data_IF_241260708198
#
_entry.id   IF_241260708198
#
_cell.length_a   1.000
_cell.length_b   1.000
_cell.length_c   1.000
_cell.angle_alpha   90.00
_cell.angle_beta   90.00
_cell.angle_gamma   90.00
#
_symmetry.space_group_name_H-M   'P 1'
#
loop_
_entity.id
_entity.type
_entity.pdbx_description
1 polymer ?
#
# COMPACT_ATOMS: atom_id res chain seq x y z
N UNK A 1 31.43 -10.64 -7.08
CA UNK A 1 29.79 -10.44 -6.16
C UNK A 1 29.20 -9.33 -6.95
N UNK A 2 28.59 -9.80 -8.38
CA UNK A 2 27.01 -8.96 -8.46
C UNK A 2 26.37 -8.89 -7.61
N UNK A 3 26.45 -7.77 -7.03
CA UNK A 3 24.67 -6.87 -6.33
C UNK A 3 23.85 -6.46 -7.40
N UNK A 4 23.12 -7.25 -7.57
CA UNK A 4 21.65 -6.64 -8.45
C UNK A 4 20.87 -5.47 -7.17
N UNK A 5 21.45 -4.54 -7.40
CA UNK A 5 20.28 -3.31 -6.79
C UNK A 5 18.80 -3.25 -7.71
N UNK A 6 18.21 -4.24 -6.23
CA UNK A 6 16.43 -4.17 -6.86
C UNK A 6 16.17 -2.72 -6.44
N UNK A 7 15.51 -2.38 -7.27
CA UNK A 7 14.92 -0.62 -6.93
C UNK A 7 13.90 -1.65 -5.80
N UNK A 8 13.09 -1.31 -4.35
CA UNK A 8 11.91 -1.71 -3.40
C UNK A 8 10.95 -0.67 -4.40
N UNK A 9 9.94 -1.64 -3.76
CA UNK A 9 8.50 -1.48 -3.76
C UNK A 9 7.90 -1.83 -2.74
N UNK A 10 6.86 -1.59 -2.72
CA UNK A 10 5.55 -1.73 -1.41
C UNK A 10 4.48 -2.82 -2.22
N UNK A 11 3.97 -4.16 -1.86
CA UNK A 11 2.91 -4.32 -1.77
C UNK A 11 1.83 -4.69 -0.51
N UNK A 12 1.06 -3.96 -0.70
CA UNK A 12 -0.01 -4.42 0.29
C UNK A 12 -1.24 -4.37 0.11
N UNK A 13 -1.92 -5.05 1.26
CA UNK A 13 -3.87 -5.10 1.10
C UNK A 13 -4.39 -3.41 1.62
N UNK A 14 -5.12 -3.29 0.60
CA UNK A 14 -6.51 -2.27 1.46
C UNK A 14 -7.96 -2.87 0.81
N UNK A 15 -8.45 -2.34 1.53
CA UNK A 15 -10.28 -2.48 0.95
C UNK A 15 -10.51 -1.96 0.03
N UNK A 16 -11.62 -2.50 -0.71
CA UNK A 16 -11.85 -1.67 -2.24
C UNK A 16 -12.52 -0.40 -1.34
N UNK A 17 -13.28 -0.27 -0.98
CA UNK A 17 -13.82 0.90 -0.21
C UNK A 17 -12.73 1.68 0.11
N UNK A 18 -12.10 2.14 0.92
CA UNK A 18 -10.99 2.64 1.64
C UNK A 18 -10.13 3.29 -0.41
N UNK A 19 -10.16 2.49 -1.17
CA UNK A 19 -9.44 2.43 -2.56
C UNK A 19 -10.17 3.65 -3.14
N UNK A 20 -11.42 3.48 -3.35
CA UNK A 20 -12.24 3.93 -4.19
C UNK A 20 -12.41 5.34 -3.75
N UNK A 21 -12.48 5.49 -2.54
CA UNK A 21 -12.66 6.63 -1.38
C UNK A 21 -11.51 7.56 -1.50
N UNK A 22 -10.51 7.03 -1.32
CA UNK A 22 -8.96 7.12 -1.14
C UNK A 22 -8.60 7.68 -2.35
N UNK A 23 -8.77 7.44 -4.22
CA UNK A 23 -8.53 7.89 -5.06
C UNK A 23 -9.30 9.14 -5.31
N UNK A 24 -10.70 9.93 -4.59
CA UNK A 24 -11.27 10.45 -4.61
C UNK A 24 -9.97 11.98 -3.66
N UNK A 25 -9.89 11.31 -2.20
CA UNK A 25 -9.01 12.05 -1.61
C UNK A 25 -7.20 12.77 -2.38
N UNK A 26 -6.95 11.65 -2.81
CA UNK A 26 -5.76 11.81 -3.63
C UNK A 26 -5.62 12.51 -4.61
N UNK A 27 -6.65 12.29 -5.56
CA UNK A 27 -7.36 13.56 -6.47
C UNK A 27 -7.16 15.13 -5.75
N UNK A 28 -7.55 15.33 -4.91
CA UNK A 28 -8.18 16.29 -4.82
C UNK A 28 -6.90 17.21 -3.61
N UNK A 29 -6.41 16.70 -2.74
CA UNK A 29 -5.42 16.45 -1.91
C UNK A 29 -3.95 16.60 -2.42
N UNK A 30 -3.91 16.18 -3.38
CA UNK A 30 -2.47 15.19 -4.02
C UNK A 30 -1.82 14.13 -3.06
N UNK A 31 -2.32 13.54 -2.24
CA UNK A 31 -2.26 12.53 -1.59
C UNK A 31 -3.53 11.77 -0.72
N UNK A 32 -3.09 10.32 -0.04
CA UNK A 32 -4.00 9.77 0.96
C UNK A 32 -3.32 9.05 1.74
N UNK A 33 -3.43 8.72 2.49
CA UNK A 33 -2.99 8.08 3.68
C UNK A 33 -3.70 7.02 4.36
N UNK A 34 -3.18 5.83 4.25
CA UNK A 34 -4.15 4.15 4.75
C UNK A 34 -3.47 4.07 6.09
N UNK A 35 -4.16 3.51 6.93
CA UNK A 35 -3.81 3.17 8.46
C UNK A 35 -2.84 1.77 8.31
N UNK A 36 -1.62 0.99 9.26
CA UNK A 36 -0.99 0.26 9.35
C UNK A 36 -0.62 0.34 11.02
N UNK A 37 -0.76 -1.35 10.95
CA UNK A 37 0.08 -1.64 12.69
C UNK A 37 1.33 -2.54 11.98
N UNK A 38 2.33 -2.41 10.80
CA UNK A 38 3.32 -2.60 10.61
C UNK A 38 4.16 -1.74 10.82
N UNK A 39 4.62 -0.82 11.61
CA UNK A 39 5.41 0.36 11.70
C UNK A 39 6.76 -0.10 11.03
N UNK A 40 7.85 -1.16 11.42
CA UNK A 40 8.92 -1.51 10.90
C UNK A 40 9.37 -1.70 9.36
N UNK A 41 7.85 -2.53 9.04
CA UNK A 41 8.06 -2.36 7.08
C UNK A 41 8.35 -0.48 6.86
N UNK A 42 7.62 0.21 7.03
CA UNK A 42 7.59 1.80 6.55
C UNK A 42 9.01 1.92 7.27
N UNK A 43 9.38 2.03 8.32
CA UNK A 43 10.39 2.72 8.65
C UNK A 43 11.61 2.14 8.07
N UNK A 44 11.62 0.76 7.58
CA UNK A 44 12.52 -0.28 6.64
C UNK A 44 12.38 0.62 5.40
N UNK A 45 11.01 0.68 4.79
CA UNK A 45 10.95 0.98 3.53
C UNK A 45 11.47 2.31 3.21
N UNK A 46 11.55 3.32 4.37
CA UNK A 46 11.67 4.79 4.21
C UNK A 46 13.13 5.31 4.29
N UNK A 47 13.77 4.16 5.31
CA UNK A 47 15.58 4.05 5.18
C UNK A 47 15.70 3.44 3.73
N UNK A 48 15.28 2.37 2.80
CA UNK A 48 15.66 2.40 1.81
C UNK A 48 15.65 3.08 0.48
N UNK A 49 14.52 3.90 0.50
CA UNK A 49 14.02 4.81 -1.00
C UNK A 49 14.72 6.11 -0.93
N UNK A 50 15.59 6.42 0.47
CA UNK A 50 16.49 7.89 0.89
C UNK A 50 15.55 8.86 0.43
N UNK A 51 14.09 9.20 1.00
CA UNK A 51 13.25 10.42 0.41
C UNK A 51 12.74 9.98 -0.54
N UNK A 52 13.33 9.47 -2.15
CA UNK A 52 12.77 9.02 -2.93
C UNK A 52 11.24 8.69 -2.40
N UNK A 53 9.94 8.71 -4.05
CA UNK A 53 9.10 7.89 -4.21
C UNK A 53 9.28 6.82 -4.45
N UNK A 54 8.85 5.56 -4.33
CA UNK A 54 8.44 4.48 -4.82
C UNK A 54 7.23 3.96 -4.54
N UNK A 55 7.31 2.63 -6.15
CA UNK A 55 5.92 2.41 -6.41
C UNK A 55 5.29 1.45 -5.62
N UNK A 56 4.16 1.64 -5.06
CA UNK A 56 2.91 0.74 -4.36
C UNK A 56 2.12 0.17 -5.35
N UNK A 57 2.00 -1.40 -5.07
CA UNK A 57 1.18 -1.89 -5.93
C UNK A 57 0.37 -2.75 -5.03
N UNK A 58 -1.34 -2.41 -4.94
CA UNK A 58 -2.32 -2.99 -4.17
C UNK A 58 -3.55 -3.92 -4.27
N UNK A 59 -3.45 -4.73 -3.41
CA UNK A 59 -4.55 -5.56 -3.90
C UNK A 59 -5.66 -5.41 -2.76
N UNK A 60 -6.85 -4.92 -3.73
CA UNK A 60 -8.05 -4.79 -3.17
C UNK A 60 -9.05 -5.85 -2.48
N UNK A 61 -8.17 -5.97 -0.97
CA UNK A 61 -8.28 -7.44 0.13
C UNK A 61 -10.38 -7.73 0.18
N UNK A 62 -11.02 -6.62 -0.40
CA UNK A 62 -12.69 -6.92 -0.21
C UNK A 62 -13.35 -6.32 -1.27
N UNK A 63 -12.70 -6.81 -2.44
CA UNK A 63 -13.50 -6.63 -3.70
C UNK A 63 -14.37 -8.13 -3.89
N UNK A 64 -15.86 -7.62 -3.71
CA UNK A 64 -16.78 -9.19 -3.75
C UNK A 64 -16.72 -9.74 -5.13
N UNK A 65 -16.10 -9.25 -6.32
CA UNK A 65 -16.23 -9.07 -7.43
C UNK A 65 -14.87 -9.63 -7.92
N UNK A 66 -13.52 -9.78 -7.50
CA UNK A 66 -12.47 -10.51 -7.37
C UNK A 66 -12.03 -11.77 -7.50
N UNK A 67 -12.46 -12.29 -8.94
CA UNK A 67 -12.23 -13.80 -8.63
C UNK A 67 -10.57 -13.88 -9.08
N UNK A 68 -9.83 -12.92 -9.08
CA UNK A 68 -8.40 -13.22 -9.22
C UNK A 68 -7.60 -12.56 -8.24
N UNK A 69 -6.47 -13.42 -7.43
CA UNK A 69 -5.87 -12.54 -6.31
C UNK A 69 -4.53 -11.72 -7.16
N UNK A 70 -5.43 -10.41 -7.43
CA UNK A 70 -4.16 -9.56 -8.44
C UNK A 70 -4.22 -8.33 -7.87
N UNK A 71 -3.09 -7.31 -7.77
CA UNK A 71 -3.19 -6.34 -7.29
C UNK A 71 -3.85 -5.45 -9.00
N UNK A 72 -4.78 -4.39 -8.26
CA UNK A 72 -5.56 -3.77 -8.86
C UNK A 72 -5.48 -2.48 -9.18
N UNK A 73 -4.45 -2.07 -8.21
CA UNK A 73 -4.48 -0.67 -7.47
C UNK A 73 -2.78 -0.57 -7.89
N UNK A 74 -2.35 0.77 -7.99
CA UNK A 74 -1.43 1.54 -7.47
C UNK A 74 -1.27 2.63 -7.94
N UNK A 75 0.03 3.60 -7.03
CA UNK A 75 0.30 4.83 -6.08
C UNK A 75 1.64 4.61 -6.09
N UNK A 76 2.24 6.39 -5.72
CA UNK A 76 3.63 6.52 -5.27
C UNK A 76 3.45 5.85 -3.72
N UNK A 77 4.29 5.76 -3.25
CA UNK A 77 4.49 5.60 -1.64
C UNK A 77 5.53 7.06 -1.34
N UNK A 78 5.23 7.78 -0.74
CA UNK A 78 5.75 9.02 0.13
C UNK A 78 6.44 9.42 0.92
N UNK A 79 6.22 8.59 1.77
CA UNK A 79 6.69 8.04 3.78
C UNK A 79 5.47 8.49 4.11
N UNK A 80 5.84 7.76 5.64
CA UNK A 80 4.63 7.65 6.41
C UNK A 80 4.78 8.52 7.81
N UNK A 81 3.74 8.83 8.56
CA UNK A 81 3.52 9.69 9.65
C UNK A 81 3.18 8.36 10.82
N UNK A 82 3.54 8.73 11.96
CA UNK A 82 3.32 8.32 13.02
C UNK A 82 1.88 8.66 13.65
N UNK A 83 1.01 7.84 13.89
CA UNK A 83 -0.58 7.94 14.46
C UNK A 83 -0.20 8.82 15.76
N UNK A 84 -1.22 9.05 16.07
CA UNK A 84 -1.41 10.51 17.32
C UNK A 84 -2.56 9.52 17.65
N UNK A 85 -2.82 9.16 18.91
CA UNK A 85 -3.19 8.13 19.55
C UNK A 85 -4.39 7.07 18.70
N UNK A 86 -3.63 6.58 17.42
CA UNK A 86 -4.04 5.62 16.41
C UNK A 86 -5.04 6.20 15.75
N UNK A 87 -5.38 8.02 15.67
CA UNK A 87 -5.68 8.71 14.41
C UNK A 87 -4.40 9.72 13.44
N UNK A 88 -4.93 9.97 12.45
CA UNK A 88 -3.75 10.59 11.57
C UNK A 88 -3.72 12.01 11.97
N UNK A 89 -2.55 12.45 12.36
CA UNK A 89 -2.13 13.87 12.81
C UNK A 89 -3.13 15.14 12.18
N UNK A 90 -3.11 14.70 11.29
CA UNK A 90 -4.05 15.93 9.68
C UNK A 90 -5.72 15.53 10.08
N UNK A 91 -5.89 14.76 11.21
CA UNK A 91 -7.55 14.41 10.65
C UNK A 91 -7.86 13.51 9.73
N UNK A 92 -8.86 13.85 9.19
CA UNK A 92 -9.57 13.39 7.65
C UNK A 92 -8.81 14.15 6.65
N UNK A 93 -8.15 14.97 6.83
CA UNK A 93 -8.04 15.34 5.98
C UNK A 93 -6.98 14.83 4.72
N UNK A 94 -6.33 13.70 4.81
CA UNK A 94 -5.98 12.67 3.87
C UNK A 94 -6.42 11.56 4.13
N UNK A 95 -7.36 11.35 5.15
CA UNK A 95 -8.01 9.93 4.67
C UNK A 95 -8.88 9.34 4.09
N UNK A 96 -9.47 8.37 3.45
CA UNK A 96 -10.40 8.33 2.95
C UNK A 96 -11.77 7.91 3.49
N UNK A 97 -13.07 8.89 3.28
CA UNK A 97 -14.12 9.41 3.86
C UNK A 97 -15.29 7.90 4.62
N UNK A 98 -14.54 6.87 4.26
CA UNK A 98 -15.19 5.57 4.45
C UNK A 98 -14.47 4.87 5.49
N UNK A 99 -13.40 5.39 5.90
CA UNK A 99 -12.61 5.15 7.34
C UNK A 99 -13.37 5.51 8.56
N UNK A 100 -14.00 6.86 8.31
CA UNK A 100 -15.03 7.78 9.06
C UNK A 100 -16.72 6.92 9.49
N UNK A 101 -16.37 5.79 8.72
CA UNK A 101 -17.89 4.85 9.09
C UNK A 101 -17.73 3.83 10.02
N UNK A 102 -15.78 3.46 10.59
CA UNK A 102 -15.83 2.67 11.20
C UNK A 102 -15.04 3.22 12.76
N UNK A 103 -15.84 3.02 13.57
CA UNK A 103 -14.50 3.60 14.82
C UNK A 103 -13.42 3.36 14.57
N UNK A 104 -13.01 2.24 15.05
CA UNK A 104 -12.06 1.54 15.19
C UNK A 104 -10.77 2.12 13.74
N UNK A 105 -11.68 2.40 12.68
CA UNK A 105 -10.49 3.28 11.57
C UNK A 105 -9.85 4.44 12.16
N UNK A 106 -10.71 5.03 13.16
CA UNK A 106 -9.55 6.35 13.11
C UNK A 106 -9.47 6.33 14.93
N UNK A 107 -9.31 5.22 15.80
CA UNK A 107 -9.03 5.33 17.21
C UNK A 107 -8.62 4.35 17.27
N UNK A 108 -7.18 4.27 18.19
CA UNK A 108 -6.64 3.36 19.13
C UNK A 108 -5.31 2.02 17.63
N UNK A 109 -5.97 1.26 17.16
CA UNK A 109 -4.62 0.23 17.08
C UNK A 109 -4.03 0.70 15.91
N UNK A 110 -3.78 1.50 15.54
CA UNK A 110 -2.76 1.95 14.45
C UNK A 110 -1.48 2.95 14.76
N UNK A 111 -0.17 2.22 14.06
CA UNK A 111 0.85 2.72 14.39
C UNK A 111 1.41 4.05 13.45
N UNK A 112 0.71 3.94 12.27
CA UNK A 112 1.28 4.47 11.26
C UNK A 112 0.39 4.98 10.44
N UNK A 113 0.45 5.72 9.94
CA UNK A 113 -0.48 6.09 8.44
C UNK A 113 0.31 6.36 7.18
N UNK A 114 0.34 5.87 6.05
CA UNK A 114 1.26 5.78 5.25
C UNK A 114 0.78 6.39 3.96
N UNK A 115 1.28 7.22 3.21
CA UNK A 115 1.22 8.04 2.03
C UNK A 115 1.42 7.36 1.00
N UNK A 116 0.05 8.13 -0.06
CA UNK A 116 0.36 7.66 -1.49
C UNK A 116 0.05 8.81 -2.43
N UNK A 117 0.71 8.98 -3.29
CA UNK A 117 0.33 10.30 -4.37
C UNK A 117 0.11 9.16 -5.49
N UNK A 118 -0.52 9.98 -6.51
CA UNK A 118 -1.09 9.41 -7.74
C UNK A 118 -1.97 8.17 -7.72
N UNK A 119 -2.59 8.09 -6.74
CA UNK A 119 -3.23 6.62 -6.59
C UNK A 119 -4.63 6.39 -7.56
N UNK A 120 -4.17 5.17 -8.18
CA UNK A 120 -5.10 5.10 -9.86
C UNK A 120 -5.49 3.22 -9.24
N UNK A 121 -6.44 3.04 -10.62
CA UNK A 121 -7.21 1.62 -10.34
C UNK A 121 -6.46 1.23 -12.10
N UNK A 122 -5.67 0.19 -11.81
CA UNK A 122 -5.57 -0.50 -13.43
C UNK A 122 -6.71 -1.08 -14.05
N UNK A 123 -6.37 -0.84 -15.25
CA UNK A 123 -6.82 -1.66 -16.67
C UNK A 123 -6.83 -3.40 -15.96
N UNK A 124 -7.94 -4.22 -16.30
CA UNK A 124 -7.86 -5.58 -16.45
C UNK A 124 -7.07 -6.18 -16.78
N UNK A 125 -6.13 -5.29 -18.02
CA UNK A 125 -4.91 -6.31 -19.12
C UNK A 125 -3.58 -6.08 -18.02
N UNK A 126 -3.33 -4.98 -17.38
CA UNK A 126 -2.87 -4.34 -15.99
C UNK A 126 -2.38 -4.53 -14.89
N UNK A 127 -3.34 -5.33 -14.45
CA UNK A 127 -3.91 -6.25 -13.16
C UNK A 127 -2.34 -7.33 -13.03
N UNK A 128 -1.71 -7.42 -11.91
CA UNK A 128 -0.02 -8.45 -12.06
C UNK A 128 -0.98 -9.12 -10.70
N UNK A 129 -0.80 -10.52 -11.33
CA UNK A 129 -1.70 -12.10 -10.13
C UNK A 129 -0.43 -11.36 -8.73
N UNK A 130 -0.94 -11.56 -7.43
CA UNK A 130 -0.16 -11.21 -6.23
C UNK A 130 0.83 -12.23 -6.13
N UNK A 131 0.64 -13.19 -6.66
CA UNK A 131 1.92 -14.51 -6.54
C UNK A 131 3.09 -14.23 -7.31
N UNK A 132 3.06 -13.43 -8.57
CA UNK A 132 4.08 -12.84 -9.64
C UNK A 132 5.22 -12.30 -8.50
N UNK A 133 4.45 -11.35 -7.23
CA UNK A 133 5.96 -10.20 -6.97
C UNK A 133 7.07 -11.76 -6.30
N UNK A 134 7.97 -10.39 -6.10
CA UNK A 134 9.09 -11.27 -5.52
C UNK A 134 9.71 -10.39 -4.07
N UNK A 135 9.25 -11.10 -2.66
CA UNK A 135 9.76 -10.26 -1.57
C UNK A 135 11.39 -10.11 -1.80
N UNK A 136 11.81 -8.47 -1.30
CA UNK A 136 12.51 -7.75 -1.23
C UNK A 136 13.82 -9.12 -0.92
N UNK A 137 13.89 -9.53 -0.46
CA UNK A 137 15.19 -10.85 0.33
C UNK A 137 14.62 -11.82 -0.26
N UNK A 138 13.18 -12.22 -0.76
CA UNK A 138 13.46 -13.57 -1.09
C UNK A 138 13.50 -14.31 -2.27
N UNK A 139 14.34 -15.38 -2.50
CA UNK A 139 15.12 -16.03 -3.36
C UNK A 139 13.83 -16.73 -4.42
N UNK A 140 12.59 -16.96 -4.32
CA UNK A 140 11.49 -16.47 -5.33
C UNK A 140 10.71 -15.97 -4.92
N UNK A 141 9.62 -16.09 -6.57
CA UNK A 141 8.33 -15.17 -6.10
C UNK A 141 7.41 -16.01 -4.99
N UNK A 142 6.18 -15.33 -4.70
CA UNK A 142 5.44 -15.89 -3.93
C UNK A 142 4.62 -17.07 -3.91
N UNK A 143 4.46 -17.34 -5.44
CA UNK A 143 3.57 -18.54 -6.14
C UNK A 143 2.03 -18.58 -6.17
N UNK A 144 1.43 -19.62 -6.55
CA UNK A 144 0.26 -19.43 -6.82
C UNK A 144 -0.62 -19.51 -5.43
N UNK A 145 -1.80 -18.03 -5.47
CA UNK A 145 -2.95 -17.72 -4.47
C UNK A 145 -1.95 -17.38 -3.34
N UNK A 146 -1.17 -16.43 -3.52
CA UNK A 146 -0.37 -15.85 -2.42
C UNK A 146 -1.47 -14.69 -2.27
N UNK A 147 -2.16 -14.51 -0.94
CA UNK A 147 -2.52 -13.22 -0.58
C UNK A 147 -1.77 -12.46 0.47
N UNK A 148 -1.49 -10.95 0.31
CA UNK A 148 -0.62 -10.36 1.69
C UNK A 148 -2.15 -10.15 2.08
N UNK A 149 -1.24 -10.64 3.87
CA UNK A 149 -1.74 -10.53 4.74
C UNK A 149 -1.85 -8.97 5.34
N UNK A 150 -0.70 -8.41 5.20
CA UNK A 150 -0.11 -6.71 5.10
C UNK A 150 0.75 -6.46 4.70
N UNK A 151 1.31 -4.88 4.43
CA UNK A 151 2.52 -4.29 3.54
C UNK A 151 3.37 -5.36 3.64
N UNK A 152 4.16 -5.50 3.09
CA UNK A 152 5.66 -6.20 2.47
C UNK A 152 6.16 -5.72 1.70
N UNK A 153 7.94 -5.69 1.93
CA UNK A 153 8.67 -5.33 0.88
C UNK A 153 9.01 -5.90 -0.23
N UNK A 154 8.68 -5.61 -1.37
CA UNK A 154 9.08 -6.33 -2.84
C UNK A 154 10.11 -5.70 -3.73
N UNK A 155 10.63 -6.01 -4.27
CA UNK A 155 11.68 -6.59 -5.53
C UNK A 155 10.62 -5.44 -6.47
N UNK A 156 10.86 -4.62 -7.21
CA UNK A 156 10.22 -4.05 -7.97
C UNK A 156 10.03 -4.98 -9.36
N UNK A 157 8.95 -5.16 -9.69
CA UNK A 157 8.74 -6.43 -10.67
C UNK A 157 9.21 -5.73 -12.35
N UNK A 158 9.94 -6.72 -11.91
CA UNK A 158 10.69 -6.67 -13.52
C UNK A 158 9.38 -7.14 -15.13
N UNK A 159 9.40 -6.00 -15.94
CA UNK A 159 8.33 -6.53 -16.97
C UNK A 159 8.86 -7.62 -17.61
#
# INVERSE_FOLDING_TARGET
MTFVSYDVALLAPVSLEHLEDGSEVCRKQGRVAFGSRAWEVFRKLDALRNGLPVEVFIYASHDPHVHKLAVSWKGLYVGHVESDNGAHPMGMRFRPPSTGKYHEDNHGYWAVFWEVESLRRLQEDQCIPTGRFWGLEKPKSYGRNFVPEGPILIRYPMG
#
